data_IF_294859992598
#
_entry.id   IF_294859992598
#
_cell.length_a   1.000
_cell.length_b   1.000
_cell.length_c   1.000
_cell.angle_alpha   90.00
_cell.angle_beta   90.00
_cell.angle_gamma   90.00
#
_symmetry.space_group_name_H-M   'P 1'
#
loop_
_entity.id
_entity.type
_entity.pdbx_description
1 polymer ?
#
# COMPACT_ATOMS: atom_id res chain seq x y z
N UNK A 1 -30.07 -4.15 -33.22
CA UNK A 1 -29.62 -4.29 -31.73
C UNK A 1 -29.02 -5.35 -31.51
N UNK A 2 -30.23 -6.62 -31.19
CA UNK A 2 -29.94 -7.92 -30.97
C UNK A 2 -28.70 -8.97 -31.59
N UNK A 3 -28.60 -8.23 -32.89
CA UNK A 3 -27.63 -8.87 -34.47
C UNK A 3 -26.15 -8.23 -33.72
N UNK A 4 -26.42 -6.79 -33.83
CA UNK A 4 -25.09 -6.07 -33.25
C UNK A 4 -24.32 -6.84 -32.09
N UNK A 5 -25.09 -7.18 -31.18
CA UNK A 5 -24.94 -7.42 -29.98
C UNK A 5 -24.28 -8.95 -30.27
N UNK A 6 -25.11 -9.86 -31.23
CA UNK A 6 -24.57 -10.91 -31.56
C UNK A 6 -23.85 -11.09 -32.33
N UNK A 7 -23.37 -10.24 -33.05
CA UNK A 7 -22.11 -10.49 -34.21
C UNK A 7 -20.87 -10.09 -33.09
N UNK A 8 -21.12 -8.93 -32.22
CA UNK A 8 -20.08 -8.83 -31.10
C UNK A 8 -19.60 -9.74 -30.13
N UNK A 9 -20.57 -10.02 -29.99
CA UNK A 9 -20.16 -11.39 -29.22
C UNK A 9 -19.96 -12.52 -29.87
N UNK A 10 -20.20 -13.39 -31.06
CA UNK A 10 -19.34 -14.03 -32.32
C UNK A 10 -17.59 -13.34 -32.01
N UNK A 11 -17.92 -12.30 -32.83
CA UNK A 11 -16.37 -11.76 -33.11
C UNK A 11 -15.48 -11.81 -31.97
N UNK A 12 -15.78 -11.53 -30.70
CA UNK A 12 -15.05 -11.45 -29.48
C UNK A 12 -14.66 -12.19 -28.63
N UNK A 13 -16.03 -13.25 -28.79
CA UNK A 13 -15.60 -14.68 -27.75
C UNK A 13 -15.37 -15.71 -28.71
N UNK A 14 -15.54 -16.16 -30.06
CA UNK A 14 -14.92 -17.20 -31.14
C UNK A 14 -13.27 -17.61 -30.76
N UNK A 15 -12.85 -16.84 -29.96
CA UNK A 15 -11.26 -17.44 -29.39
C UNK A 15 -11.32 -18.17 -28.55
N UNK A 16 -10.83 -19.51 -28.03
CA UNK A 16 -11.24 -20.46 -26.89
C UNK A 16 -9.80 -20.13 -25.86
N UNK A 17 -9.09 -19.18 -26.30
CA UNK A 17 -7.79 -18.71 -25.63
C UNK A 17 -8.22 -17.45 -24.53
N UNK A 18 -9.60 -16.87 -25.23
CA UNK A 18 -10.13 -15.11 -24.75
C UNK A 18 -11.10 -15.64 -23.62
N UNK A 19 -11.72 -16.71 -24.30
CA UNK A 19 -12.91 -17.46 -23.07
C UNK A 19 -12.12 -18.15 -21.93
N UNK A 20 -11.12 -18.86 -22.17
CA UNK A 20 -9.98 -18.84 -21.21
C UNK A 20 -9.74 -18.01 -20.56
N UNK A 21 -9.18 -17.00 -20.73
CA UNK A 21 -8.55 -15.80 -19.93
C UNK A 21 -9.67 -15.41 -19.04
N UNK A 22 -11.06 -14.96 -19.51
CA UNK A 22 -12.10 -14.46 -19.09
C UNK A 22 -12.40 -15.12 -18.03
N UNK A 23 -12.73 -16.82 -18.31
CA UNK A 23 -13.33 -17.79 -17.26
C UNK A 23 -12.11 -17.63 -15.81
N UNK A 24 -10.81 -17.43 -16.48
CA UNK A 24 -9.94 -17.39 -15.40
C UNK A 24 -9.94 -16.16 -14.03
N UNK A 25 -9.97 -14.94 -15.10
CA UNK A 25 -10.31 -13.75 -14.05
C UNK A 25 -11.85 -13.70 -14.16
N UNK A 26 -12.21 -13.88 -14.15
CA UNK A 26 -14.09 -14.40 -12.93
C UNK A 26 -13.72 -15.17 -12.15
N UNK A 27 -13.59 -16.21 -12.25
CA UNK A 27 -13.08 -17.32 -10.97
C UNK A 27 -11.85 -16.96 -10.06
N UNK A 28 -10.89 -16.24 -10.10
CA UNK A 28 -10.10 -15.47 -9.28
C UNK A 28 -10.48 -14.62 -8.77
N UNK A 29 -11.68 -13.64 -9.72
CA UNK A 29 -12.10 -12.65 -8.88
C UNK A 29 -12.86 -13.19 -8.00
N UNK A 30 -14.01 -14.35 -8.27
CA UNK A 30 -14.84 -14.50 -7.65
C UNK A 30 -14.14 -15.22 -6.10
N UNK A 31 -13.60 -16.16 -6.16
CA UNK A 31 -12.75 -16.68 -5.34
C UNK A 31 -12.41 -15.54 -4.53
N UNK A 32 -11.67 -14.23 -4.57
CA UNK A 32 -10.73 -12.95 -4.21
C UNK A 32 -12.51 -12.51 -3.26
N UNK A 33 -13.20 -12.34 -4.36
CA UNK A 33 -14.70 -11.57 -3.64
C UNK A 33 -15.18 -12.16 -2.51
N UNK A 34 -15.35 -13.80 -2.36
CA UNK A 34 -16.02 -14.44 -1.37
C UNK A 34 -15.06 -14.88 -0.46
N UNK A 35 -14.04 -14.98 -0.33
CA UNK A 35 -12.63 -15.55 0.79
C UNK A 35 -11.59 -14.72 0.87
N UNK A 36 -11.56 -13.37 1.02
CA UNK A 36 -11.21 -12.17 0.58
C UNK A 36 -10.20 -12.15 2.28
N UNK A 37 -11.64 -12.36 3.21
CA UNK A 37 -10.82 -12.66 5.01
C UNK A 37 -10.23 -13.76 5.14
N UNK A 38 -10.23 -14.79 4.30
CA UNK A 38 -9.36 -15.80 4.72
C UNK A 38 -7.80 -15.95 3.74
N UNK A 39 -7.98 -15.67 2.97
CA UNK A 39 -7.27 -15.74 2.04
C UNK A 39 -6.24 -13.85 2.65
N UNK A 40 -6.38 -13.33 3.70
CA UNK A 40 -5.26 -12.57 4.13
C UNK A 40 -4.14 -13.38 4.15
N UNK A 41 -3.73 -14.09 5.07
CA UNK A 41 -2.49 -14.58 5.18
C UNK A 41 -1.43 -14.71 4.22
N UNK A 42 -2.52 -15.49 3.02
CA UNK A 42 -1.69 -16.27 2.19
C UNK A 42 -1.49 -15.40 1.74
N UNK A 43 -2.50 -14.01 1.25
CA UNK A 43 -1.81 -12.82 0.38
C UNK A 43 -0.55 -12.08 0.71
N UNK A 44 -0.59 -12.25 1.92
CA UNK A 44 1.02 -11.54 2.73
C UNK A 44 2.09 -12.90 2.65
N UNK A 45 1.38 -13.96 2.45
CA UNK A 45 2.86 -14.76 2.45
C UNK A 45 3.29 -14.62 0.96
N UNK A 46 2.68 -14.31 0.13
CA UNK A 46 2.49 -14.35 -1.21
C UNK A 46 3.56 -12.87 -1.89
N UNK A 47 2.97 -12.02 -1.11
CA UNK A 47 3.61 -10.76 -1.51
C UNK A 47 5.28 -10.69 -0.89
N UNK A 48 5.34 -11.46 0.84
CA UNK A 48 6.43 -11.86 1.12
C UNK A 48 7.29 -12.90 0.41
N UNK A 49 6.92 -13.98 0.00
CA UNK A 49 7.58 -14.73 -1.49
C UNK A 49 8.00 -13.80 -2.33
N UNK A 50 7.20 -12.96 -2.89
CA UNK A 50 7.42 -12.00 -4.22
C UNK A 50 8.95 -10.94 -3.44
N UNK A 51 8.95 -10.61 -2.50
CA UNK A 51 9.97 -9.96 -2.15
C UNK A 51 11.30 -11.05 -2.02
N UNK A 52 11.01 -11.98 -1.25
CA UNK A 52 12.13 -12.68 -0.61
C UNK A 52 12.78 -13.59 -1.56
N UNK A 53 12.11 -13.69 -3.03
CA UNK A 53 12.61 -14.50 -3.94
C UNK A 53 13.79 -13.50 -5.02
N UNK A 54 14.09 -12.78 -4.68
CA UNK A 54 15.61 -12.34 -4.96
C UNK A 54 16.58 -12.57 -4.49
N UNK A 55 16.46 -12.62 -3.21
CA UNK A 55 17.50 -12.89 -2.38
C UNK A 55 17.81 -14.72 -2.22
N UNK A 56 16.87 -15.09 -2.40
CA UNK A 56 16.92 -16.55 -2.60
C UNK A 56 17.36 -16.92 -3.66
N UNK A 57 17.07 -16.54 -4.98
CA UNK A 57 18.22 -16.76 -5.84
C UNK A 57 19.56 -16.31 -5.98
N UNK A 58 19.48 -15.59 -5.67
CA UNK A 58 21.28 -14.71 -5.44
C UNK A 58 21.77 -15.80 -4.51
N UNK A 59 21.63 -16.18 -3.44
CA UNK A 59 22.20 -17.22 -2.90
C UNK A 59 22.35 -18.69 -3.27
N UNK A 60 20.90 -19.13 -4.38
CA UNK A 60 21.02 -20.68 -5.07
C UNK A 60 22.50 -20.18 -6.25
N UNK A 61 22.40 -19.01 -6.94
CA UNK A 61 23.73 -18.78 -7.83
C UNK A 61 25.14 -19.02 -7.23
N UNK A 62 25.35 -18.98 -5.75
CA UNK A 62 26.33 -18.72 -4.95
C UNK A 62 26.19 -20.32 -4.77
N UNK A 63 25.52 -21.38 -4.88
CA UNK A 63 25.55 -22.67 -4.80
C UNK A 63 25.02 -23.17 -3.47
N UNK A 64 24.25 -22.74 -2.73
CA UNK A 64 23.46 -23.19 -1.61
C UNK A 64 21.99 -24.09 -2.93
N UNK A 65 21.47 -25.13 -2.35
CA UNK A 65 19.87 -25.69 -2.79
C UNK A 65 19.15 -24.49 -2.24
N UNK A 66 17.82 -24.72 -3.04
CA UNK A 66 17.08 -24.34 -2.53
C UNK A 66 16.38 -23.82 -0.95
N UNK A 67 16.10 -25.48 -0.46
CA UNK A 67 15.70 -25.38 0.90
C UNK A 67 16.93 -24.37 1.64
N UNK A 68 18.05 -24.63 1.57
CA UNK A 68 18.81 -23.96 2.61
C UNK A 68 18.85 -22.28 1.78
N UNK A 69 18.79 -22.07 0.84
CA UNK A 69 18.87 -20.76 -0.16
C UNK A 69 17.74 -20.13 1.13
N UNK A 70 16.50 -20.89 0.71
CA UNK A 70 15.37 -20.69 1.60
C UNK A 70 15.15 -20.13 2.89
N UNK A 71 15.44 -20.99 3.65
CA UNK A 71 15.87 -21.41 5.30
C UNK A 71 16.55 -19.58 5.90
N UNK A 72 17.88 -19.87 5.12
CA UNK A 72 18.64 -18.60 5.69
C UNK A 72 17.56 -17.38 5.28
N UNK A 73 17.40 -17.07 4.14
CA UNK A 73 16.76 -15.62 3.63
C UNK A 73 15.72 -15.76 4.67
N UNK A 74 14.60 -16.71 5.05
CA UNK A 74 13.49 -16.73 5.91
C UNK A 74 13.87 -16.03 7.31
N UNK A 75 15.04 -16.93 7.74
CA UNK A 75 15.45 -16.80 9.31
C UNK A 75 16.62 -15.00 9.43
N UNK A 76 16.54 -15.12 8.51
CA UNK A 76 17.37 -13.62 8.21
C UNK A 76 16.14 -12.30 8.25
N UNK A 77 15.07 -12.59 6.95
CA UNK A 77 14.41 -11.54 6.99
C UNK A 77 13.28 -11.28 8.35
N UNK A 78 12.78 -12.94 8.89
CA UNK A 78 11.99 -12.61 10.17
C UNK A 78 12.76 -12.02 11.56
N UNK A 79 14.65 -12.20 11.53
CA UNK A 79 15.43 -11.84 12.42
C UNK A 79 15.25 -10.60 12.22
N UNK A 80 15.51 -9.73 11.02
CA UNK A 80 15.20 -8.38 10.45
C UNK A 80 13.91 -7.82 11.01
N UNK A 81 12.89 -8.47 10.65
CA UNK A 81 11.62 -7.91 11.54
C UNK A 81 11.34 -7.83 12.59
N UNK A 82 12.22 -9.04 13.69
CA UNK A 82 11.92 -8.71 14.63
C UNK A 82 12.54 -7.93 15.44
N UNK A 83 13.79 -7.62 14.68
CA UNK A 83 14.82 -6.44 15.29
C UNK A 83 14.37 -5.05 15.40
N UNK A 84 13.47 -4.87 14.20
CA UNK A 84 12.82 -3.48 13.84
C UNK A 84 11.52 -3.36 14.78
N UNK A 85 10.76 -4.59 14.96
CA UNK A 85 10.03 -4.61 16.39
C UNK A 85 10.01 -4.18 17.34
N UNK A 86 11.31 -5.00 17.55
CA UNK A 86 11.88 -4.93 19.48
C UNK A 86 12.49 -3.02 19.82
N UNK A 87 13.15 -2.52 18.34
CA UNK A 87 13.25 -0.95 18.34
C UNK A 87 12.75 -0.21 17.83
N UNK A 88 11.93 -0.09 16.53
CA UNK A 88 11.08 0.73 16.12
C UNK A 88 10.18 0.97 16.77
N UNK A 89 8.97 -0.33 17.16
CA UNK A 89 7.63 -0.01 17.44
C UNK A 89 7.55 0.25 18.70
N UNK A 90 8.38 -0.01 19.94
CA UNK A 90 8.10 0.51 21.19
C UNK A 90 8.64 2.11 21.21
N UNK A 91 9.60 2.82 20.45
CA UNK A 91 9.91 4.07 20.35
C UNK A 91 8.65 4.57 19.66
N UNK A 92 8.32 4.12 18.48
CA UNK A 92 7.05 4.82 17.73
C UNK A 92 5.40 4.49 18.94
N UNK A 93 5.40 3.87 19.28
CA UNK A 93 4.08 3.35 20.14
C UNK A 93 4.20 4.19 21.49
N UNK A 94 5.30 4.47 21.93
CA UNK A 94 5.50 6.15 23.02
C UNK A 94 5.30 7.23 22.52
N UNK A 95 6.02 7.09 21.36
CA UNK A 95 5.87 8.76 20.79
C UNK A 95 4.09 9.02 20.57
N UNK A 96 3.58 7.85 19.80
CA UNK A 96 1.99 7.07 19.63
C UNK A 96 1.57 8.06 21.05
N UNK A 97 1.27 7.50 22.58
CA UNK A 97 1.10 7.61 23.12
C UNK A 97 1.20 9.09 23.77
N UNK A 98 2.40 9.95 23.73
CA UNK A 98 2.51 11.00 23.67
C UNK A 98 1.65 11.96 23.32
N UNK A 99 1.83 12.07 21.65
CA UNK A 99 1.18 12.47 20.57
C UNK A 99 -0.60 12.56 21.35
N UNK A 100 -1.09 11.49 21.69
CA UNK A 100 -2.21 10.82 21.81
C UNK A 100 -2.95 12.28 23.30
N UNK A 101 -1.78 12.26 24.25
CA UNK A 101 -1.81 12.93 25.42
C UNK A 101 -1.41 14.04 25.42
N UNK A 102 -0.72 15.12 24.29
CA UNK A 102 -0.63 16.22 23.92
C UNK A 102 -1.55 16.70 23.20
N UNK A 103 -2.47 15.96 22.32
CA UNK A 103 -3.36 16.38 21.23
C UNK A 103 -4.41 17.71 22.15
N UNK A 104 -5.02 17.55 23.04
CA UNK A 104 -6.24 17.73 23.73
C UNK A 104 -5.17 19.88 23.74
N UNK A 105 -4.34 19.64 24.33
CA UNK A 105 -3.59 20.85 24.19
C UNK A 105 -2.70 21.36 23.04
N UNK A 106 -3.00 20.50 21.69
CA UNK A 106 -2.91 21.14 20.41
C UNK A 106 -3.88 21.70 19.79
N UNK A 107 -5.46 21.04 20.23
CA UNK A 107 -6.31 21.52 20.06
C UNK A 107 -6.83 22.79 20.47
N UNK A 108 -6.80 23.22 21.80
CA UNK A 108 -7.09 23.94 22.56
C UNK A 108 -6.13 25.23 22.14
N UNK A 109 -4.87 25.73 21.57
CA UNK A 109 -3.88 26.16 21.02
C UNK A 109 -4.44 26.84 19.80
N UNK A 110 -5.11 25.37 18.94
CA UNK A 110 -5.49 25.58 17.21
C UNK A 110 -6.71 26.54 17.31
N UNK A 111 -7.52 26.34 18.81
CA UNK A 111 -8.70 27.27 18.61
C UNK A 111 -8.72 28.18 19.40
N UNK A 112 -7.73 28.97 19.95
CA UNK A 112 -7.41 30.15 20.06
C UNK A 112 -6.95 30.91 18.90
N UNK A 113 -5.65 30.59 18.29
CA UNK A 113 -5.43 31.23 17.25
C UNK A 113 -6.80 31.04 16.13
N UNK A 114 -7.31 30.06 16.07
CA UNK A 114 -8.59 30.30 15.30
C UNK A 114 -9.55 31.53 15.83
N UNK A 115 -10.12 31.24 16.77
CA UNK A 115 -10.84 32.76 17.97
C UNK A 115 -10.34 34.03 17.37
N UNK A 116 -8.46 34.06 16.86
CA UNK A 116 -8.00 35.37 16.08
C UNK A 116 -8.50 35.73 15.06
N UNK A 117 -8.45 34.83 14.08
CA UNK A 117 -9.37 35.02 12.63
C UNK A 117 -10.02 35.77 12.20
N UNK A 118 -11.46 35.79 12.77
CA UNK A 118 -12.47 36.57 12.67
C UNK A 118 -12.58 37.73 13.78
N UNK A 119 -12.00 37.83 14.32
CA UNK A 119 -11.24 39.68 15.01
C UNK A 119 -10.05 40.27 13.59
N UNK A 120 -9.77 39.56 12.94
CA UNK A 120 -8.33 39.93 11.75
C UNK A 120 -8.62 39.82 10.62
N UNK A 121 -9.97 38.96 9.78
CA UNK A 121 -10.74 38.48 9.17
C UNK A 121 -12.20 38.78 8.93
N UNK A 122 -13.18 39.59 9.37
CA UNK A 122 -14.32 39.37 9.65
C UNK A 122 -15.18 39.33 8.87
N UNK A 123 -15.20 39.66 7.78
CA UNK A 123 -15.64 39.56 6.34
C UNK A 123 -15.60 38.08 5.46
N UNK A 124 -14.69 37.20 6.53
CA UNK A 124 -14.24 35.99 5.63
C UNK A 124 -14.88 34.78 6.53
N UNK A 125 -14.74 34.91 7.79
CA UNK A 125 -15.16 33.42 9.11
C UNK A 125 -15.99 34.38 10.45
N UNK A 126 -16.90 33.45 10.59
CA UNK A 126 -18.14 33.51 11.09
C UNK A 126 -17.26 32.40 12.56
N UNK A 127 -17.67 33.70 14.06
CA UNK A 127 -16.86 32.99 14.88
C UNK A 127 -18.27 32.03 15.60
N UNK A 128 -18.94 32.01 15.45
CA UNK A 128 -19.70 30.82 15.81
C UNK A 128 -19.43 29.47 15.08
N UNK A 129 -19.08 29.64 13.63
CA UNK A 129 -18.61 28.53 12.91
C UNK A 129 -17.29 27.72 13.54
N UNK A 130 -16.24 28.62 13.95
CA UNK A 130 -15.23 28.53 14.91
C UNK A 130 -15.48 27.35 15.61
N UNK A 131 -16.28 28.26 16.78
CA UNK A 131 -16.73 27.64 18.03
C UNK A 131 -17.05 25.97 18.26
N UNK A 132 -18.58 26.01 17.11
CA UNK A 132 -18.98 25.01 17.03
C UNK A 132 -17.96 23.67 16.25
N UNK A 133 -17.01 23.85 15.08
CA UNK A 133 -16.10 23.22 14.80
C UNK A 133 -15.30 22.59 15.97
N UNK A 134 -14.66 23.82 16.45
CA UNK A 134 -13.73 23.72 18.06
C UNK A 134 -14.48 22.53 19.22
N UNK A 135 -15.55 22.32 19.90
CA UNK A 135 -16.17 21.91 20.35
C UNK A 135 -16.66 20.36 19.51
N UNK A 136 -17.29 20.54 18.09
CA UNK A 136 -16.72 18.85 17.62
C UNK A 136 -16.03 17.86 17.67
N UNK A 137 -14.44 18.91 17.20
CA UNK A 137 -13.53 18.12 17.18
C UNK A 137 -13.34 17.77 19.12
N UNK A 138 -13.43 18.41 19.64
CA UNK A 138 -12.81 18.21 20.70
C UNK A 138 -13.87 16.90 21.56
N UNK A 139 -15.38 17.17 21.12
CA UNK A 139 -16.12 15.65 21.64
C UNK A 139 -15.57 14.44 21.02
N UNK A 140 -15.34 14.61 20.05
CA UNK A 140 -14.73 13.18 19.26
C UNK A 140 -13.42 13.09 19.20
N UNK A 141 -12.74 13.94 19.68
CA UNK A 141 -11.50 13.39 20.42
C UNK A 141 -11.33 12.51 21.47
N UNK A 142 -12.49 12.97 22.52
CA UNK A 142 -12.49 12.47 23.79
C UNK A 142 -13.21 11.63 23.64
N UNK A 143 -14.26 10.94 22.74
CA UNK A 143 -14.10 9.45 22.08
C UNK A 143 -13.35 8.94 21.50
N UNK A 144 -12.58 9.05 20.69
CA UNK A 144 -11.34 8.47 20.05
C UNK A 144 -10.14 8.14 20.78
N UNK A 145 -10.13 8.68 22.29
CA UNK A 145 -9.04 8.18 22.98
C UNK A 145 -9.70 7.81 23.63
N UNK A 146 -10.90 7.26 24.01
CA UNK A 146 -10.98 6.42 25.21
C UNK A 146 -11.15 5.52 24.72
N UNK A 147 -11.97 4.92 23.28
CA UNK A 147 -11.95 4.10 22.43
C UNK A 147 -10.12 3.66 22.11
N UNK A 148 -9.27 3.87 21.89
CA UNK A 148 -7.65 3.59 21.93
C UNK A 148 -7.37 2.96 23.05
N UNK A 149 -7.68 3.86 24.13
CA UNK A 149 -7.14 2.73 25.38
C UNK A 149 -7.90 1.89 25.76
N UNK A 150 -8.96 1.67 25.23
CA UNK A 150 -10.27 0.33 25.22
C UNK A 150 -9.33 -0.47 24.88
N UNK A 151 -9.44 -0.06 23.01
CA UNK A 151 -8.83 -1.22 22.14
C UNK A 151 -7.15 -2.20 22.79
N UNK A 152 -6.19 -0.82 23.59
CA UNK A 152 -5.02 -1.66 24.12
C UNK A 152 -5.15 -2.69 25.28
N UNK A 153 -6.15 -2.81 25.80
CA UNK A 153 -6.55 -3.50 27.00
C UNK A 153 -7.47 -4.95 26.56
N UNK A 154 -7.91 -5.07 25.52
CA UNK A 154 -8.96 -6.04 24.71
C UNK A 154 -8.37 -6.61 23.52
N UNK A 155 -7.58 -7.76 22.89
CA UNK A 155 -8.21 -8.57 23.69
C UNK A 155 -7.11 -9.97 23.54
N UNK A 156 -7.49 -10.78 24.66
CA UNK A 156 -6.38 -12.21 24.67
C UNK A 156 -6.96 -12.92 22.50
N UNK A 157 -7.98 -12.71 22.54
CA UNK A 157 -8.27 -12.93 21.05
C UNK A 157 -7.12 -12.71 19.57
N UNK A 158 -7.16 -11.03 20.23
CA UNK A 158 -6.35 -10.42 19.14
C UNK A 158 -4.52 -10.92 19.43
N UNK A 159 -4.38 -11.19 20.17
CA UNK A 159 -3.13 -11.87 20.52
C UNK A 159 -2.88 -13.08 19.70
N UNK A 160 -3.92 -14.16 19.97
CA UNK A 160 -3.60 -15.71 19.75
C UNK A 160 -4.27 -15.42 18.35
N UNK A 161 -5.01 -14.66 17.36
CA UNK A 161 -4.97 -14.26 15.90
C UNK A 161 -3.30 -13.87 15.32
N UNK A 162 -2.85 -13.15 16.27
CA UNK A 162 -1.57 -12.93 15.47
C UNK A 162 -0.27 -13.69 16.20
N UNK A 163 -0.37 -14.65 16.85
CA UNK A 163 0.07 -15.93 17.44
C UNK A 163 -0.11 -16.64 16.19
N UNK A 164 -1.23 -17.23 15.86
CA UNK A 164 -1.49 -18.06 13.97
C UNK A 164 -0.61 -17.30 13.41
N UNK A 165 -0.84 -15.85 12.87
CA UNK A 165 -0.27 -15.22 11.82
C UNK A 165 1.38 -15.65 11.42
N UNK A 166 2.22 -15.08 13.02
CA UNK A 166 3.34 -15.03 12.93
C UNK A 166 3.74 -16.30 12.79
N UNK A 167 3.17 -17.59 12.83
CA UNK A 167 3.57 -19.13 13.05
C UNK A 167 2.97 -19.17 10.94
N UNK A 168 2.03 -19.01 11.16
CA UNK A 168 1.48 -19.50 9.45
C UNK A 168 1.81 -18.63 7.98
N UNK A 169 2.48 -17.44 7.98
CA UNK A 169 2.77 -16.54 7.58
C UNK A 169 4.54 -17.12 7.16
N UNK A 170 5.01 -17.00 7.87
CA UNK A 170 6.64 -17.72 7.76
C UNK A 170 6.39 -18.94 7.06
N UNK A 171 5.68 -19.82 7.21
CA UNK A 171 5.57 -21.24 7.09
C UNK A 171 5.00 -21.28 5.53
N UNK A 172 3.89 -20.36 5.24
CA UNK A 172 3.48 -20.25 3.87
C UNK A 172 4.32 -19.69 3.06
N UNK A 173 5.42 -18.67 3.32
CA UNK A 173 6.21 -18.06 2.54
C UNK A 173 7.42 -19.32 2.00
N UNK A 174 7.91 -19.96 3.33
CA UNK A 174 8.47 -21.12 3.00
C UNK A 174 8.53 -21.97 2.16
N UNK A 175 6.83 -22.32 2.26
CA UNK A 175 6.64 -23.64 1.06
C UNK A 175 6.60 -22.48 -0.38
N UNK A 176 5.97 -21.63 -0.33
CA UNK A 176 5.60 -20.84 -1.25
C UNK A 176 7.12 -20.76 -1.90
N UNK A 177 7.96 -19.95 -1.41
CA UNK A 177 9.51 -19.77 -2.43
C UNK A 177 10.13 -21.20 -2.54
N UNK A 178 9.78 -22.47 -1.28
CA UNK A 178 11.37 -24.00 -1.72
C UNK A 178 10.24 -24.69 -3.00
N UNK A 179 9.50 -24.24 -2.53
CA UNK A 179 8.46 -25.44 -3.76
C UNK A 179 7.42 -25.29 -5.12
N UNK A 180 8.15 -23.48 -4.98
CA UNK A 180 7.32 -22.78 -6.06
C UNK A 180 6.59 -22.96 -7.83
N UNK A 181 8.03 -23.92 -8.41
CA UNK A 181 7.79 -24.80 -9.48
C UNK A 181 6.51 -25.62 -9.40
N UNK A 182 6.94 -26.51 -8.16
CA UNK A 182 5.73 -27.50 -8.06
C UNK A 182 4.24 -27.16 -7.92
N UNK A 183 4.17 -25.96 -7.18
CA UNK A 183 2.67 -25.12 -6.40
C UNK A 183 2.66 -24.80 -8.60
N UNK A 184 3.15 -23.76 -9.03
CA UNK A 184 3.23 -23.49 -10.37
C UNK A 184 2.68 -24.18 -11.19
N UNK A 185 2.60 -25.28 -11.30
CA UNK A 185 2.37 -26.97 -12.31
C UNK A 185 1.65 -27.65 -11.45
N UNK A 186 1.38 -27.55 -10.15
CA UNK A 186 -0.30 -28.07 -9.96
C UNK A 186 -1.34 -26.76 -10.42
N UNK A 187 -1.10 -25.56 -10.51
CA UNK A 187 -2.00 -24.29 -10.87
C UNK A 187 -2.44 -25.01 -12.46
N UNK A 188 -1.18 -24.91 -13.32
CA UNK A 188 -1.23 -25.17 -14.55
C UNK A 188 -2.04 -26.79 -15.05
N UNK A 189 -2.11 -27.49 -13.56
CA UNK A 189 -2.93 -29.08 -14.00
C UNK A 189 -4.68 -28.36 -14.30
N UNK A 190 -5.21 -27.32 -13.51
CA UNK A 190 -6.46 -27.12 -12.96
C UNK A 190 -6.81 -26.02 -14.56
N UNK A 191 -6.13 -25.36 -14.72
CA UNK A 191 -6.53 -24.52 -16.11
C UNK A 191 -6.46 -24.76 -17.61
N UNK A 192 -7.48 -24.25 -18.08
CA UNK A 192 -7.95 -24.85 -19.56
C UNK A 192 -6.92 -24.98 -20.38
N UNK A 193 -6.95 -25.78 -20.61
CA UNK A 193 -6.04 -25.84 -22.01
C UNK A 193 -5.47 -24.92 -22.61
N UNK A 194 -6.30 -24.21 -23.68
CA UNK A 194 -6.17 -23.33 -24.62
C UNK A 194 -5.87 -22.08 -24.00
N UNK A 195 -4.62 -21.29 -23.56
CA UNK A 195 -4.21 -20.60 -22.17
C UNK A 195 -2.98 -20.20 -22.87
N UNK A 196 -3.04 -19.33 -23.88
CA UNK A 196 -1.25 -18.90 -24.91
C UNK A 196 -1.54 -17.18 -24.21
N UNK A 197 -2.88 -16.99 -24.39
CA UNK A 197 -3.15 -15.76 -23.77
C UNK A 197 -3.26 -15.48 -21.87
N UNK A 198 -3.54 -16.05 -21.62
CA UNK A 198 -3.16 -16.10 -20.40
C UNK A 198 -2.04 -16.34 -19.69
N UNK A 199 -1.29 -17.22 -20.26
CA UNK A 199 0.58 -17.58 -20.37
C UNK A 199 0.77 -16.34 -20.30
N UNK A 200 0.82 -15.37 -21.48
CA UNK A 200 1.38 -14.41 -21.84
C UNK A 200 1.16 -13.34 -20.92
N UNK A 201 -0.38 -13.11 -20.48
CA UNK A 201 -0.49 -12.09 -19.08
C UNK A 201 0.30 -12.76 -17.77
N UNK A 202 0.51 -13.79 -17.57
CA UNK A 202 0.92 -14.13 -16.57
C UNK A 202 2.28 -13.89 -16.39
N UNK A 203 2.81 -13.74 -17.49
CA UNK A 203 4.41 -13.52 -17.84
C UNK A 203 4.82 -12.01 -17.65
N UNK A 204 3.88 -11.54 -18.06
CA UNK A 204 3.50 -10.01 -17.42
C UNK A 204 3.67 -9.49 -16.15
N UNK A 205 2.65 -9.89 -15.89
CA UNK A 205 2.05 -9.59 -14.17
C UNK A 205 2.82 -10.29 -13.31
N UNK A 206 3.33 -11.16 -13.38
CA UNK A 206 4.57 -11.59 -12.44
C UNK A 206 5.86 -10.86 -12.89
N UNK A 207 5.73 -10.36 -13.48
CA UNK A 207 7.20 -9.46 -13.73
C UNK A 207 6.61 -8.41 -13.03
N UNK A 208 5.83 -7.71 -13.41
CA UNK A 208 5.50 -6.69 -12.86
C UNK A 208 4.97 -5.94 -11.45
N UNK A 209 4.56 -7.51 -11.27
CA UNK A 209 4.09 -7.63 -9.06
C UNK A 209 5.24 -8.24 -8.61
N UNK A 210 6.27 -8.70 -9.19
CA UNK A 210 7.81 -8.47 -8.73
C UNK A 210 8.45 -7.15 -8.26
N UNK A 211 8.41 -6.27 -9.50
CA UNK A 211 8.87 -5.39 -9.53
C UNK A 211 8.15 -3.95 -8.55
N UNK A 212 6.61 -4.23 -8.32
CA UNK A 212 5.85 -3.54 -7.93
C UNK A 212 5.80 -3.69 -6.19
N UNK A 213 6.48 -5.21 -5.97
CA UNK A 213 6.39 -5.11 -4.21
C UNK A 213 7.84 -4.71 -3.84
N UNK A 214 8.94 -5.05 -4.50
CA UNK A 214 10.84 -4.73 -4.40
C UNK A 214 10.66 -2.81 -4.49
N UNK A 215 9.74 -2.44 -5.08
CA UNK A 215 9.49 -0.56 -5.42
C UNK A 215 8.94 -1.02 -4.30
N UNK A 216 8.30 -0.94 -3.82
CA UNK A 216 7.07 -0.40 -2.33
C UNK A 216 7.81 -0.70 -1.61
N UNK A 217 8.15 -1.93 -1.03
CA UNK A 217 9.56 -2.01 0.20
C UNK A 217 10.72 -0.69 -0.01
N UNK A 218 11.31 -0.72 -0.91
CA UNK A 218 12.31 0.46 -1.16
C UNK A 218 12.38 1.45 -0.44
N UNK A 219 10.72 1.77 -1.16
CA UNK A 219 10.26 3.15 -1.28
C UNK A 219 9.90 3.61 -0.07
N UNK A 220 8.72 2.97 0.65
CA UNK A 220 8.87 3.04 2.08
C UNK A 220 10.09 2.93 2.82
N UNK A 221 11.34 2.02 2.60
CA UNK A 221 12.13 2.33 3.71
C UNK A 221 13.14 3.58 3.31
N UNK A 222 13.68 4.23 1.93
CA UNK A 222 13.82 5.44 1.69
C UNK A 222 13.08 6.52 2.12
N UNK A 223 11.89 6.70 2.08
CA UNK A 223 10.76 7.90 2.24
C UNK A 223 10.70 7.94 4.07
N UNK A 224 10.72 6.96 4.87
CA UNK A 224 10.78 7.12 6.08
C UNK A 224 12.50 7.16 6.77
N UNK A 225 13.26 6.91 5.75
CA UNK A 225 14.22 7.33 6.56
C UNK A 225 14.71 8.75 6.13
N UNK A 226 14.70 9.15 4.91
CA UNK A 226 14.49 10.50 4.85
C UNK A 226 13.99 11.45 5.26
N UNK A 227 12.69 11.30 5.61
CA UNK A 227 12.23 11.77 6.46
C UNK A 227 12.35 11.55 8.18
N UNK A 228 12.69 11.24 8.26
CA UNK A 228 13.14 10.19 9.97
C UNK A 228 14.38 11.76 10.38
N UNK A 229 15.16 12.02 9.06
CA UNK A 229 16.63 12.45 9.28
C UNK A 229 16.18 13.57 9.37
N UNK A 230 15.38 13.89 8.12
CA UNK A 230 14.74 15.75 8.40
C UNK A 230 13.86 15.83 9.45
N UNK A 231 13.45 15.14 9.67
CA UNK A 231 12.62 16.11 11.12
C UNK A 231 13.27 15.76 12.45
N UNK A 232 14.17 15.06 12.76
CA UNK A 232 15.55 15.09 13.52
C UNK A 232 16.26 16.06 13.51
N UNK A 233 17.09 16.38 12.13
CA UNK A 233 17.78 17.85 12.23
C UNK A 233 17.07 18.88 12.85
N UNK A 234 15.40 18.93 12.27
CA UNK A 234 14.91 20.17 13.04
C UNK A 234 14.28 20.26 14.28
N UNK A 235 14.77 18.91 15.38
CA UNK A 235 14.26 18.14 16.42
C UNK A 235 12.59 18.34 16.41
N UNK A 236 11.94 17.42 15.61
CA UNK A 236 10.31 17.44 15.65
C UNK A 236 10.27 16.56 16.48
N UNK A 237 9.11 17.34 17.15
CA UNK A 237 8.57 15.96 18.32
C UNK A 237 8.20 14.55 17.58
N UNK A 238 8.38 13.61 17.95
CA UNK A 238 7.73 12.07 17.47
C UNK A 238 8.13 12.20 15.72
N UNK A 239 9.19 12.42 15.85
CA UNK A 239 10.05 12.42 14.00
C UNK A 239 9.98 10.99 14.17
N UNK A 240 10.17 9.68 14.58
CA UNK A 240 10.06 8.60 14.42
C UNK A 240 8.76 8.27 13.73
N UNK A 241 7.69 8.05 14.89
CA UNK A 241 6.45 8.15 14.47
C UNK A 241 6.15 8.57 13.24
N UNK A 242 6.12 9.75 12.97
CA UNK A 242 5.65 10.92 11.70
C UNK A 242 5.96 10.04 10.42
N UNK A 243 7.97 9.95 10.46
CA UNK A 243 8.33 9.51 9.83
C UNK A 243 7.99 7.81 9.13
N UNK A 244 7.87 7.16 10.13
CA UNK A 244 6.94 5.72 10.06
C UNK A 244 5.68 5.94 8.91
N UNK A 245 4.81 6.72 9.96
CA UNK A 245 3.89 6.87 9.47
C UNK A 245 3.79 7.64 7.79
N UNK A 246 4.63 8.35 7.54
CA UNK A 246 4.89 9.02 6.09
C UNK A 246 5.42 8.12 5.26
N UNK A 247 6.40 6.56 5.66
CA UNK A 247 6.97 6.09 5.00
C UNK A 247 5.22 5.48 4.37
N UNK A 248 4.36 4.92 5.48
CA UNK A 248 3.96 3.64 5.23
C UNK A 248 2.76 4.27 4.25
N UNK A 249 2.28 5.84 4.19
CA UNK A 249 1.59 6.35 3.64
C UNK A 249 1.49 6.17 2.16
N UNK A 250 3.01 6.11 1.76
CA UNK A 250 3.11 5.76 0.13
C UNK A 250 2.64 4.51 0.07
N UNK A 251 1.77 3.60 0.54
CA UNK A 251 1.07 2.38 0.26
C UNK A 251 -0.32 2.50 -0.73
N UNK A 252 -0.63 4.00 -0.28
CA UNK A 252 -1.58 4.38 -1.08
C UNK A 252 -1.79 6.02 -1.79
N UNK A 253 -1.39 5.79 -2.92
CA UNK A 253 -1.08 6.37 -3.51
C UNK A 253 -1.87 7.52 -3.72
N UNK A 254 -1.29 9.13 -3.28
CA UNK A 254 -1.64 10.30 -3.56
C UNK A 254 -2.24 10.91 -2.24
N UNK A 255 -3.60 9.64 -1.67
CA UNK A 255 -4.39 10.08 -0.17
C UNK A 255 -3.50 9.44 0.97
N UNK A 256 -1.90 8.66 0.43
CA UNK A 256 -1.74 8.57 2.14
C UNK A 256 -0.33 9.47 2.28
N UNK A 257 0.03 10.56 1.52
CA UNK A 257 0.70 11.46 1.60
C UNK A 257 -0.52 12.76 2.08
N UNK A 258 -1.23 13.01 1.77
CA UNK A 258 -2.21 13.68 2.01
C UNK A 258 -2.52 13.45 3.38
N UNK A 259 -2.84 12.27 4.18
CA UNK A 259 -3.36 12.19 5.03
C UNK A 259 -2.39 12.53 6.29
N UNK A 260 -1.08 11.80 5.98
CA UNK A 260 0.00 12.11 7.01
C UNK A 260 0.64 13.40 7.10
N UNK A 261 0.66 14.21 5.91
CA UNK A 261 0.74 15.46 6.27
C UNK A 261 0.19 16.44 7.31
N UNK A 262 -1.21 15.83 7.47
CA UNK A 262 -1.97 16.87 8.42
C UNK A 262 -1.88 16.47 9.86
N UNK A 263 -1.20 15.14 10.54
CA UNK A 263 -0.57 15.11 11.34
C UNK A 263 1.09 15.69 11.74
N UNK A 264 1.73 15.84 10.18
CA UNK A 264 3.41 16.06 9.96
C UNK A 264 3.07 17.86 10.51
N UNK A 265 2.43 18.19 9.89
CA UNK A 265 2.15 19.69 9.62
C UNK A 265 1.48 20.05 11.38
N UNK A 266 0.30 19.82 12.04
CA UNK A 266 -0.23 19.73 13.11
C UNK A 266 0.92 19.75 14.57
N UNK A 267 2.04 18.80 14.14
CA UNK A 267 2.86 19.12 15.38
C UNK A 267 4.03 19.81 15.08
N UNK A 268 4.02 20.26 13.42
CA UNK A 268 5.30 21.18 13.34
C UNK A 268 4.71 22.49 14.02
N UNK A 269 3.80 22.90 13.43
CA UNK A 269 2.92 24.10 14.00
C UNK A 269 2.58 24.05 15.15
N UNK A 270 2.44 22.94 16.33
CA UNK A 270 2.12 23.49 17.41
C UNK A 270 2.98 23.81 18.32
N UNK A 271 4.53 23.12 17.84
CA UNK A 271 6.17 23.13 18.23
C UNK A 271 6.66 24.00 18.23
N UNK A 272 6.55 24.72 16.97
CA UNK A 272 7.15 25.66 16.67
C UNK A 272 7.01 27.24 16.03
N UNK A 273 5.10 26.81 16.10
CA UNK A 273 4.43 27.97 15.56
C UNK A 273 4.85 28.47 14.55
N UNK A 274 4.22 29.74 13.81
CA UNK A 274 4.09 29.96 11.78
C UNK A 274 5.64 30.68 12.11
N UNK A 275 6.54 30.25 12.67
CA UNK A 275 7.54 30.98 12.58
C UNK A 275 8.69 30.39 11.16
N UNK A 276 9.89 30.62 11.25
CA UNK A 276 10.75 30.22 10.49
C UNK A 276 11.19 28.85 10.30
N UNK A 277 11.02 28.00 11.40
CA UNK A 277 11.45 26.70 11.74
C UNK A 277 10.61 25.69 11.15
N UNK A 278 8.98 26.19 11.27
CA UNK A 278 7.84 25.64 10.68
C UNK A 278 8.15 25.59 9.31
N UNK A 279 8.12 26.85 8.90
CA UNK A 279 8.48 26.59 7.42
C UNK A 279 9.60 26.16 6.49
N UNK A 280 10.43 25.77 7.24
CA UNK A 280 12.11 26.04 7.07
C UNK A 280 11.52 24.30 7.22
N UNK A 281 11.16 23.41 7.97
CA UNK A 281 10.85 22.04 8.27
C UNK A 281 9.69 21.95 6.79
N UNK A 282 8.54 22.47 6.67
CA UNK A 282 8.02 22.30 5.83
C UNK A 282 8.39 22.37 4.66
N UNK A 283 9.18 23.02 4.32
CA UNK A 283 9.81 23.21 3.12
C UNK A 283 10.81 21.96 2.57
N UNK A 284 11.52 21.41 3.70
CA UNK A 284 12.37 19.73 3.52
C UNK A 284 11.22 18.48 3.52
N UNK A 285 10.15 18.98 4.00
CA UNK A 285 8.86 17.92 3.39
C UNK A 285 8.48 17.87 2.44
N UNK A 286 8.33 19.21 2.10
CA UNK A 286 7.14 19.31 0.58
C UNK A 286 8.62 18.55 -0.53
N UNK A 287 10.05 18.95 0.09
CA UNK A 287 11.13 18.37 -1.18
C UNK A 287 11.36 17.08 -1.21
N UNK A 288 11.38 16.41 0.20
CA UNK A 288 10.88 14.92 0.50
C UNK A 288 9.63 14.31 -0.12
N UNK A 289 8.40 15.33 -0.65
CA UNK A 289 7.40 14.39 -1.19
C UNK A 289 7.75 14.91 -2.65
N UNK A 290 7.81 15.40 -3.25
CA UNK A 290 8.52 16.19 -4.17
C UNK A 290 9.43 15.19 -5.25
N UNK A 291 10.51 14.85 -4.03
CA UNK A 291 11.36 13.70 -4.82
C UNK A 291 10.57 12.40 -5.00
N UNK A 292 9.72 11.89 -4.04
CA UNK A 292 9.25 10.91 -3.78
C UNK A 292 8.37 10.50 -5.03
N UNK A 293 7.37 11.48 -5.09
CA UNK A 293 6.58 11.74 -6.77
C UNK A 293 6.78 11.55 -7.72
N UNK A 294 7.99 12.35 -7.96
CA UNK A 294 8.65 12.60 -9.28
C UNK A 294 9.49 12.28 -9.91
N UNK A 295 10.77 11.45 -8.65
CA UNK A 295 12.32 10.94 -8.80
C UNK A 295 11.82 9.01 -8.10
N UNK A 296 11.67 9.39 -7.56
CA UNK A 296 11.54 7.42 -6.61
C UNK A 296 10.18 7.15 -7.08
N UNK A 297 9.46 7.53 -7.47
CA UNK A 297 8.40 6.68 -8.58
C UNK A 297 8.48 6.03 -9.39
N UNK A 298 8.97 6.96 -10.37
CA UNK A 298 9.42 7.08 -11.57
C UNK A 298 10.56 5.93 -12.22
N UNK A 299 11.14 5.92 -10.77
CA UNK A 299 12.72 5.40 -10.96
C UNK A 299 12.32 3.67 -10.47
N UNK A 300 11.06 3.93 -9.47
CA UNK A 300 10.93 2.79 -8.81
C UNK A 300 10.35 1.55 -9.93
N UNK A 301 8.69 2.52 -10.53
CA UNK A 301 7.68 1.86 -10.78
C UNK A 301 7.62 2.48 -12.27
N UNK A 302 8.59 2.29 -13.35
CA UNK A 302 8.02 2.63 -15.10
C UNK A 302 7.06 2.43 -15.40
N UNK A 303 6.12 0.99 -14.85
CA UNK A 303 4.75 1.17 -15.01
C UNK A 303 3.76 2.17 -14.72
N UNK A 304 4.21 2.23 -13.72
CA UNK A 304 3.09 3.75 -12.92
C UNK A 304 3.27 4.87 -13.38
N UNK A 305 4.02 5.06 -14.50
CA UNK A 305 4.89 6.38 -15.22
C UNK A 305 3.77 6.40 -16.46
N UNK A 306 3.31 4.96 -17.12
CA UNK A 306 2.60 4.75 -17.78
C UNK A 306 0.97 4.76 -17.66
N UNK A 307 0.50 5.23 -16.62
CA UNK A 307 -0.69 5.76 -16.20
C UNK A 307 -1.48 6.47 -15.51
N UNK A 308 -2.33 7.15 -16.73
CA UNK A 308 -3.22 8.41 -16.39
C UNK A 308 -3.21 8.41 -14.70
N UNK A 309 -3.14 9.67 -14.22
CA UNK A 309 -2.80 9.32 -12.67
C UNK A 309 -4.47 9.08 -12.30
N UNK A 310 -5.28 9.39 -12.95
CA UNK A 310 -7.24 8.91 -12.97
C UNK A 310 -7.49 7.77 -12.97
N UNK A 311 -6.46 6.97 -13.61
CA UNK A 311 -6.68 5.47 -13.77
C UNK A 311 -6.50 4.79 -12.54
N UNK A 312 -4.98 5.48 -11.63
CA UNK A 312 -4.91 5.06 -10.91
C UNK A 312 -5.77 5.44 -9.31
N UNK A 313 -6.37 6.49 -9.19
CA UNK A 313 -7.06 7.18 -8.72
C UNK A 313 -8.68 6.15 -7.99
N UNK A 314 -8.92 6.14 -9.77
CA UNK A 314 -10.04 5.28 -9.85
C UNK A 314 -10.29 4.03 -9.56
N UNK A 315 -8.52 3.23 -9.50
CA UNK A 315 -8.26 1.84 -9.05
C UNK A 315 -8.26 1.73 -7.76
N UNK A 316 -7.97 2.80 -7.09
CA UNK A 316 -7.69 2.77 -5.75
C UNK A 316 -9.09 2.66 -5.15
N UNK A 317 -9.85 3.44 -5.67
CA UNK A 317 -10.98 3.77 -4.85
C UNK A 317 -12.08 2.28 -5.22
N UNK A 318 -12.26 1.84 -6.61
CA UNK A 318 -12.70 0.08 -7.22
C UNK A 318 -12.20 -0.64 -6.41
N UNK A 319 -11.33 -0.84 -6.50
CA UNK A 319 -10.38 -2.14 -5.45
C UNK A 319 -10.34 -1.86 -4.46
N UNK A 320 -10.19 -1.23 -3.33
CA UNK A 320 -10.07 -0.63 -2.29
C UNK A 320 -11.40 -1.05 -1.88
N UNK A 321 -12.68 -0.22 -2.39
CA UNK A 321 -13.77 -0.44 -1.98
C UNK A 321 -14.29 -2.33 -1.94
N UNK A 322 -13.61 -2.85 -2.79
CA UNK A 322 -13.52 -4.47 -2.76
C UNK A 322 -13.17 -5.20 -2.05
N UNK A 323 -12.10 -5.28 -2.05
CA UNK A 323 -10.54 -5.89 -1.23
C UNK A 323 -10.31 -5.04 0.05
N UNK A 324 -10.49 -3.79 0.55
CA UNK A 324 -9.91 -2.99 1.45
C UNK A 324 -8.56 -2.70 1.28
N UNK A 325 -8.16 -2.90 2.19
CA UNK A 325 -6.21 -2.87 2.03
C UNK A 325 -5.53 -3.14 0.65
N UNK A 326 -6.15 -4.97 0.78
CA UNK A 326 -5.63 -5.52 -0.61
C UNK A 326 -5.46 -4.95 -1.33
N UNK A 327 -6.70 -4.34 -2.12
CA UNK A 327 -7.05 -3.89 -3.20
C UNK A 327 -6.59 -2.74 -3.27
N UNK A 328 -6.08 -0.98 -2.65
CA UNK A 328 -5.78 -0.31 -2.31
C UNK A 328 -4.00 -0.87 -2.84
N UNK A 329 -3.53 -0.77 -1.83
CA UNK A 329 -2.17 -2.20 -2.16
C UNK A 329 -2.25 -2.68 -3.68
N UNK A 330 -2.59 -3.33 -3.87
CA UNK A 330 -2.07 -3.96 -5.78
C UNK A 330 -2.97 -2.91 -6.66
N UNK A 331 -3.60 -1.82 -6.25
CA UNK A 331 -4.34 -0.78 -7.04
C UNK A 331 -3.77 -0.86 -8.68
N UNK A 332 -2.11 -0.58 -8.60
CA UNK A 332 -1.48 -0.17 -9.55
C UNK A 332 -1.11 -1.60 -10.35
N UNK A 333 -0.80 -2.57 -9.59
CA UNK A 333 -1.04 -4.13 -10.47
C UNK A 333 -1.91 -4.23 -11.31
N UNK A 334 -3.41 -3.85 -10.43
CA UNK A 334 -4.57 -4.54 -10.87
C UNK A 334 -4.90 -3.26 -12.03
N UNK A 335 -4.74 -2.39 -12.10
CA UNK A 335 -4.76 -1.05 -13.68
C UNK A 335 -3.75 -1.79 -14.31
N UNK A 336 -2.73 -1.97 -14.33
CA UNK A 336 -2.06 -2.52 -15.32
C UNK A 336 -2.23 -4.23 -15.75
N UNK A 337 -2.86 -4.70 -14.84
CA UNK A 337 -3.84 -6.24 -15.58
C UNK A 337 -4.89 -5.85 -16.46
N UNK A 338 -5.46 -4.88 -15.78
CA UNK A 338 -6.53 -4.33 -16.84
C UNK A 338 -6.20 -3.88 -18.22
N UNK A 339 -5.29 -2.83 -18.05
CA UNK A 339 -4.85 -2.91 -19.60
C UNK A 339 -3.88 -4.12 -20.29
N UNK A 340 -3.52 -4.60 -19.48
CA UNK A 340 -2.73 -6.18 -20.16
C UNK A 340 -3.79 -6.83 -20.58
N UNK A 341 -4.91 -7.09 -20.26
CA UNK A 341 -6.16 -7.91 -20.67
C UNK A 341 -7.00 -7.35 -21.86
N UNK A 342 -6.88 -5.65 -21.86
CA UNK A 342 -7.78 -5.26 -23.10
C UNK A 342 -6.76 -5.07 -24.04
N UNK A 343 -5.71 -5.39 -23.95
CA UNK A 343 -4.38 -5.32 -25.30
C UNK A 343 -4.12 -6.53 -25.77
N UNK A 344 -4.28 -7.86 -25.25
CA UNK A 344 -3.96 -8.67 -25.52
C UNK A 344 -5.68 -9.65 -25.81
N UNK A 345 -6.56 -8.84 -25.75
CA UNK A 345 -7.66 -9.33 -26.13
C UNK A 345 -7.72 -9.18 -27.51
N UNK A 346 -8.18 -10.56 -28.61
CA UNK A 346 -8.16 -10.28 -29.63
C UNK A 346 -9.04 -9.17 -30.36
N UNK A 347 -8.80 -8.04 -31.10
CA UNK A 347 -9.22 -6.99 -31.70
C UNK A 347 -9.87 -7.78 -33.30
N UNK A 348 -10.83 -7.79 -33.41
CA UNK A 348 -11.64 -8.06 -34.23
C UNK A 348 -11.50 -7.37 -35.51
N UNK A 349 -10.56 -6.64 -35.45
CA UNK A 349 -9.77 -5.98 -37.04
C UNK A 349 -8.93 -6.59 -37.32
N UNK A 350 -9.28 -7.87 -37.88
CA UNK A 350 -8.36 -8.04 -39.17
C UNK A 350 -7.93 -7.41 -39.82
N UNK A 351 -5.89 -7.92 -39.78
CA UNK A 351 -5.16 -6.77 -40.72
C UNK A 351 -3.72 -6.69 -40.12
N UNK A 352 -3.42 -7.93 -40.48
CA UNK A 352 -2.13 -7.89 -40.46
C UNK A 352 -1.03 -6.78 -40.63
N UNK A 353 -0.18 -6.08 -39.69
CA UNK A 353 0.63 -5.07 -39.12
C UNK A 353 2.08 -6.07 -38.94
N UNK A 354 2.76 -7.08 -39.83
CA UNK A 354 3.30 -6.64 -39.98
C UNK A 354 4.66 -6.94 -38.74
N UNK A 355 5.38 -8.05 -39.01
CA UNK A 355 6.89 -7.64 -38.58
C UNK A 355 7.61 -6.82 -39.33
N UNK A 356 8.43 -5.63 -38.10
CA UNK A 356 9.99 -5.16 -38.21
C UNK A 356 10.02 -4.51 -36.82
#
# INVERSE_FOLDING_TARGET
MLEMLMQWYRRRFSDPEAIALLVILLAGFGIMFFFSGLLAPLLVAIVLAYLLEWPTVRLERIGLSRTWATSLVLILFVGILLLLAFVVLPVAWQQGIYLIRDMPGMLNKLSDFAATLPRRYPALMDAGIIDAMAENMRTRMLTVGDSVVKYSLASLVGLLTLAVYLVLVPLMVFFLLKDKEQMLNAVRRVLPRNRGLAGQVWKEMNQQITNYIRGKVLEMIVVSVATWIGFILFGLNYSLLLAVLVGFSVLIPYIGAFVVTIPVVGVALFQFGAGTEFWSLFAVYLIIQGLDGNLLVPVLFSEAVNLHPLVIILSVVIFGGLWGFWGVFFAIPLATLIKAVVHAWPDGFGGRRLRQ
#
